data_IF_976430701726
#
_entry.id   IF_976430701726
#
_cell.length_a   1.000
_cell.length_b   1.000
_cell.length_c   1.000
_cell.angle_alpha   90.00
_cell.angle_beta   90.00
_cell.angle_gamma   90.00
#
_symmetry.space_group_name_H-M   'P 1'
#
loop_
_entity.id
_entity.type
_entity.pdbx_description
1 polymer ?
#
# COMPACT_ATOMS: atom_id res chain seq x y z
N UNK A 1 4.86 7.20 7.02
CA UNK A 1 3.63 7.39 6.63
C UNK A 1 3.26 6.43 7.01
N UNK A 2 3.48 4.87 6.53
CA UNK A 2 3.24 4.20 7.42
C UNK A 2 2.72 3.88 9.00
N UNK A 3 3.93 4.53 9.73
CA UNK A 3 3.10 4.34 10.98
C UNK A 3 2.32 5.28 11.43
N UNK A 4 1.61 6.42 10.38
CA UNK A 4 0.61 7.07 10.89
C UNK A 4 -0.65 6.59 10.47
N UNK A 5 -0.50 5.61 9.31
CA UNK A 5 -1.90 4.64 9.15
C UNK A 5 -1.80 3.82 10.22
N UNK A 6 -0.73 2.86 10.96
CA UNK A 6 -0.78 2.04 12.40
C UNK A 6 -1.35 2.48 13.05
N UNK A 7 -1.40 3.90 13.40
CA UNK A 7 -1.66 4.75 14.58
C UNK A 7 -2.98 5.35 14.31
N UNK A 8 -3.59 4.94 12.84
CA UNK A 8 -4.95 5.87 12.67
C UNK A 8 -4.92 7.22 12.75
N UNK A 9 -3.90 8.13 12.27
CA UNK A 9 -3.91 9.39 11.90
C UNK A 9 -4.05 9.53 10.91
N UNK A 10 -3.96 8.39 9.53
CA UNK A 10 -4.11 8.66 8.50
C UNK A 10 -4.83 7.48 8.02
N UNK A 11 -5.90 7.53 7.18
CA UNK A 11 -6.67 6.50 7.02
C UNK A 11 -6.50 5.34 5.80
N UNK A 12 -5.35 5.92 5.19
CA UNK A 12 -4.70 4.79 4.00
C UNK A 12 -3.57 5.60 3.61
N UNK A 13 -2.44 5.04 2.55
CA UNK A 13 -1.71 5.72 1.94
C UNK A 13 -1.29 4.61 0.54
N UNK A 14 -0.93 5.44 0.06
CA UNK A 14 -0.01 4.53 -1.76
C UNK A 14 0.66 5.74 -2.04
N UNK A 15 2.04 5.19 -2.63
CA UNK A 15 3.43 5.51 -3.33
C UNK A 15 3.60 4.94 -4.13
N UNK A 16 4.51 5.38 -5.77
CA UNK A 16 4.97 4.59 -6.47
C UNK A 16 6.44 4.70 -6.50
N UNK A 17 6.92 3.42 -6.73
CA UNK A 17 8.55 3.35 -7.00
C UNK A 17 9.46 3.66 -5.70
N UNK A 18 8.87 3.63 -4.82
CA UNK A 18 10.09 3.15 -3.37
C UNK A 18 10.85 2.12 -3.64
N UNK A 19 12.10 2.60 -2.24
CA UNK A 19 12.73 1.32 -2.21
C UNK A 19 12.37 0.44 -1.00
N UNK A 20 12.71 -0.58 -1.08
CA UNK A 20 12.58 -0.99 -0.10
C UNK A 20 12.72 -0.75 1.18
N UNK A 21 14.37 0.07 1.59
CA UNK A 21 14.78 0.35 2.95
C UNK A 21 13.24 1.84 3.23
N UNK A 22 12.46 2.48 2.46
CA UNK A 22 11.69 3.02 2.72
C UNK A 22 10.42 2.80 3.06
N UNK A 23 10.15 1.73 3.18
CA UNK A 23 8.56 0.75 3.88
C UNK A 23 8.99 -0.21 4.53
N UNK A 24 9.75 -0.72 4.44
CA UNK A 24 9.96 -2.84 5.02
C UNK A 24 10.10 -2.32 6.60
N UNK A 25 10.44 -1.73 7.16
CA UNK A 25 9.96 -1.12 8.35
C UNK A 25 8.71 -0.99 9.33
N UNK A 26 7.89 0.03 8.19
CA UNK A 26 6.43 1.04 8.41
C UNK A 26 5.50 -0.46 8.02
N UNK A 27 5.75 -1.13 6.86
CA UNK A 27 5.10 -2.02 6.69
C UNK A 27 4.64 -3.13 7.67
N UNK A 28 5.71 -4.04 8.43
CA UNK A 28 5.54 -4.49 9.68
C UNK A 28 4.59 -3.68 10.88
N UNK A 29 5.24 -2.66 11.10
CA UNK A 29 4.55 -1.91 11.97
C UNK A 29 2.77 -1.91 11.42
N UNK A 30 2.74 -1.46 10.48
CA UNK A 30 1.20 -1.47 9.94
C UNK A 30 0.32 -2.37 9.73
N UNK A 31 1.41 -3.53 9.57
CA UNK A 31 0.43 -4.60 9.50
C UNK A 31 0.02 -5.49 10.62
N UNK A 32 0.73 -4.93 12.08
CA UNK A 32 0.62 -5.72 13.01
C UNK A 32 -0.20 -5.02 14.06
N UNK A 33 -0.52 -3.85 13.81
CA UNK A 33 -2.05 -2.88 13.39
C UNK A 33 -2.71 -3.29 13.30
N UNK A 34 -3.47 -4.05 12.55
CA UNK A 34 -4.11 -4.69 11.36
C UNK A 34 -4.39 -3.91 9.84
N UNK A 35 -3.53 -2.93 9.40
CA UNK A 35 -3.85 -3.11 8.01
C UNK A 35 -2.95 -4.16 7.07
N UNK A 36 -3.89 -3.80 5.89
CA UNK A 36 -3.25 -4.31 4.95
C UNK A 36 -2.50 -3.54 4.17
N UNK A 37 -1.19 -4.06 3.01
CA UNK A 37 -0.18 -3.98 2.45
C UNK A 37 0.29 -4.76 1.44
N UNK A 38 -0.17 -4.13 -0.05
CA UNK A 38 0.06 -4.33 -0.88
C UNK A 38 -0.25 -4.14 -2.54
N UNK A 39 0.37 -4.07 -3.35
CA UNK A 39 0.82 -3.24 -4.59
C UNK A 39 -0.77 -2.48 -5.13
N UNK A 40 -0.59 -2.01 -6.37
CA UNK A 40 -1.50 -1.35 -7.37
C UNK A 40 -2.74 -2.53 -7.93
N UNK A 41 -2.60 -3.46 -7.62
CA UNK A 41 -3.10 -4.80 -8.09
C UNK A 41 -3.88 -5.34 -6.95
N UNK A 42 -3.69 -5.09 -5.77
CA UNK A 42 -3.87 -5.99 -4.55
C UNK A 42 -3.13 -7.18 -4.44
N UNK A 43 -1.93 -7.13 -5.15
CA UNK A 43 -1.13 -8.70 -5.05
C UNK A 43 0.36 -8.00 -3.92
N UNK A 44 1.12 -8.83 -3.91
CA UNK A 44 2.17 -9.38 -3.23
C UNK A 44 3.64 -8.68 -3.86
N UNK A 45 3.45 -7.87 -4.93
CA UNK A 45 4.96 -7.56 -5.99
C UNK A 45 5.33 -6.62 -5.13
N UNK A 46 4.81 -5.53 -4.02
CA UNK A 46 5.72 -4.19 -3.96
C UNK A 46 6.54 -4.28 -3.18
N UNK A 47 7.23 -5.28 -2.56
CA UNK A 47 8.43 -5.50 -2.76
C UNK A 47 9.69 -5.54 -3.68
N UNK A 48 9.61 -6.10 -4.40
CA UNK A 48 10.15 -5.87 -5.99
C UNK A 48 9.71 -4.31 -7.08
N UNK A 49 8.49 -3.97 -7.24
CA UNK A 49 8.17 -2.56 -7.40
C UNK A 49 7.85 -1.80 -7.02
N UNK A 50 8.10 -1.98 -5.61
CA UNK A 50 8.02 -0.37 -4.54
C UNK A 50 6.82 0.16 -4.87
N UNK A 51 5.86 -0.42 -5.39
CA UNK A 51 4.39 0.32 -5.69
C UNK A 51 3.64 -0.28 -4.29
N UNK A 52 2.95 0.74 -3.55
CA UNK A 52 2.52 -0.07 -1.97
C UNK A 52 1.31 1.08 -1.67
N UNK A 53 0.87 0.57 -1.32
CA UNK A 53 -0.69 0.49 -0.91
C UNK A 53 -0.87 -0.05 0.53
N UNK A 54 -1.45 1.01 1.93
CA UNK A 54 -1.14 0.82 2.96
C UNK A 54 -3.07 1.20 3.59
N UNK A 55 -3.58 0.23 4.15
CA UNK A 55 -4.73 0.72 5.07
C UNK A 55 -5.55 -0.23 5.65
N UNK A 56 -6.89 0.17 6.45
CA UNK A 56 -7.58 -1.49 6.93
C UNK A 56 -7.99 -1.97 5.52
N UNK A 57 -8.26 -3.24 5.70
CA UNK A 57 -8.93 -3.97 4.60
C UNK A 57 -10.37 -3.21 4.04
N UNK A 58 -11.12 -2.17 4.29
CA UNK A 58 -12.22 -1.34 3.57
C UNK A 58 -11.52 -0.45 3.10
N UNK A 59 -10.63 0.11 3.25
CA UNK A 59 -9.79 1.55 3.07
C UNK A 59 -8.78 1.10 1.51
N UNK A 60 -8.47 -0.20 1.96
CA UNK A 60 -7.46 -0.71 0.67
C UNK A 60 -8.74 -1.12 -0.43
N UNK A 61 -9.18 -1.55 -0.20
CA UNK A 61 -10.43 -2.18 -0.95
C UNK A 61 -11.35 -1.36 -1.89
N UNK A 62 -11.08 -0.11 -1.56
CA UNK A 62 -11.98 1.14 -1.92
C UNK A 62 -10.72 1.81 -2.99
N UNK A 63 -9.70 2.17 -2.32
CA UNK A 63 -8.72 2.46 -2.98
C UNK A 63 -8.82 2.13 -4.37
N UNK A 64 -8.11 0.49 -3.87
CA UNK A 64 -7.88 -0.40 -5.32
C UNK A 64 -8.80 -0.07 -6.17
N UNK A 65 -10.13 -0.11 -5.86
CA UNK A 65 -11.37 -0.40 -6.67
C UNK A 65 -11.55 1.45 -7.71
N UNK A 66 -11.24 2.10 -7.18
CA UNK A 66 -10.84 3.69 -7.52
C UNK A 66 -9.82 3.64 -8.44
N UNK A 67 -8.61 2.83 -8.16
CA UNK A 67 -7.51 3.59 -8.49
C UNK A 67 -7.40 1.94 -10.69
N UNK A 68 -7.95 1.37 -9.97
CA UNK A 68 -7.95 0.67 -11.31
C UNK A 68 -8.35 1.12 -12.54
N UNK A 69 -9.10 1.83 -13.00
CA UNK A 69 -9.44 1.70 -14.40
C UNK A 69 -8.08 3.19 -14.59
N UNK A 70 -7.75 3.92 -14.20
CA UNK A 70 -6.09 4.59 -14.14
C UNK A 70 -5.24 3.99 -14.41
N UNK A 71 -5.29 2.53 -14.16
CA UNK A 71 -3.45 2.36 -13.81
C UNK A 71 -2.52 1.86 -15.28
N UNK A 72 -1.97 2.50 -16.00
CA UNK A 72 -1.19 2.15 -16.80
C UNK A 72 -0.64 0.86 -16.73
N UNK A 73 -0.94 -0.08 -17.68
CA UNK A 73 0.06 -1.39 -18.04
C UNK A 73 1.24 -1.53 -17.15
N UNK A 74 2.18 -0.48 -17.23
CA UNK A 74 2.98 -0.67 -16.52
C UNK A 74 3.14 -1.11 -14.94
N UNK A 75 1.92 -0.49 -14.46
CA UNK A 75 1.77 -0.30 -12.94
C UNK A 75 0.89 -2.14 -12.62
N UNK A 76 0.23 -2.43 -13.80
CA UNK A 76 0.07 -3.55 -13.34
C UNK A 76 0.60 -4.65 -13.39
N UNK A 77 1.76 -4.67 -13.75
CA UNK A 77 2.71 -5.82 -13.15
C UNK A 77 3.53 -6.27 -12.22
#
# INVERSE_FOLDING_TARGET
DLAYVATGRVDGYFELSLKPWDFAAGELIAREAGAIVCDFTGGHNYMSTGNVVAGNPRVVKAMLANMRDELSDALKR
#
